data_IF_182557989101
#
_entry.id   IF_182557989101
#
_cell.length_a   1.000
_cell.length_b   1.000
_cell.length_c   1.000
_cell.angle_alpha   90.00
_cell.angle_beta   90.00
_cell.angle_gamma   90.00
#
_symmetry.space_group_name_H-M   'P 1'
#
loop_
_entity.id
_entity.type
_entity.pdbx_description
1 polymer ?
#
# COMPACT_ATOMS: atom_id res chain seq x y z
N UNK A 1 9.65 -12.97 -3.30
CA UNK A 1 8.08 -12.26 -3.46
C UNK A 1 7.42 -13.29 -4.36
N UNK A 2 8.07 -13.75 -5.50
CA UNK A 2 7.32 -13.96 -6.83
C UNK A 2 7.67 -15.24 -6.72
N UNK A 3 7.81 -16.30 -6.12
CA UNK A 3 7.86 -17.66 -5.43
C UNK A 3 6.54 -18.21 -4.52
N UNK A 4 5.90 -16.98 -4.05
CA UNK A 4 5.24 -17.23 -3.24
C UNK A 4 4.09 -18.22 -3.65
N UNK A 5 2.95 -18.80 -3.19
CA UNK A 5 1.84 -19.14 -3.12
C UNK A 5 1.23 -18.40 -4.51
N UNK A 6 0.56 -18.83 -5.15
CA UNK A 6 -0.45 -17.50 -5.98
C UNK A 6 -1.68 -17.86 -5.26
N UNK A 7 -2.61 -19.15 -5.13
CA UNK A 7 -4.09 -19.26 -4.18
C UNK A 7 -4.15 -18.78 -2.97
N UNK A 8 -3.25 -18.47 -2.13
CA UNK A 8 -3.65 -18.04 -0.78
C UNK A 8 -4.10 -16.35 -1.78
N UNK A 9 -2.73 -15.79 -1.84
CA UNK A 9 -2.83 -14.58 -2.71
C UNK A 9 -4.06 -14.20 -3.18
N UNK A 10 -4.79 -14.95 -4.38
CA UNK A 10 -5.84 -14.56 -5.45
C UNK A 10 -6.99 -15.06 -3.74
N UNK A 11 -7.14 -15.80 -3.07
CA UNK A 11 -8.76 -16.05 -2.13
C UNK A 11 -8.60 -14.77 -1.25
N UNK A 12 -7.30 -13.81 -0.93
CA UNK A 12 -7.00 -13.02 -0.01
C UNK A 12 -7.62 -11.64 -1.00
N UNK A 13 -7.14 -11.77 -2.68
CA UNK A 13 -7.86 -10.15 -3.02
C UNK A 13 -8.85 -10.38 -3.65
N UNK A 14 -9.60 -11.64 -3.73
CA UNK A 14 -11.01 -11.93 -3.76
C UNK A 14 -11.92 -11.41 -2.68
N UNK A 15 -11.31 -11.84 -1.55
CA UNK A 15 -12.08 -11.22 -0.50
C UNK A 15 -11.75 -9.22 -0.36
N UNK A 16 -10.31 -8.89 -0.70
CA UNK A 16 -10.07 -7.69 -0.66
C UNK A 16 -11.09 -6.82 -1.86
N UNK A 17 -11.65 -7.43 -3.31
CA UNK A 17 -12.16 -7.15 -4.04
C UNK A 17 -13.46 -6.43 -3.59
N UNK A 18 -14.26 -7.57 -2.43
CA UNK A 18 -15.60 -7.23 -1.76
C UNK A 18 -15.59 -5.74 -0.91
N UNK A 19 -14.35 -5.57 -0.63
CA UNK A 19 -13.80 -4.37 0.29
C UNK A 19 -14.45 -3.15 -0.70
N UNK A 20 -13.27 -3.31 -2.02
CA UNK A 20 -13.20 -2.15 -3.04
C UNK A 20 -14.52 -1.89 -3.74
N UNK A 21 -15.47 -2.94 -3.94
CA UNK A 21 -16.59 -2.91 -4.36
C UNK A 21 -17.66 -2.15 -3.37
N UNK A 22 -17.67 -1.92 -2.23
CA UNK A 22 -18.26 -1.56 -1.22
C UNK A 22 -17.92 0.11 -0.98
N UNK A 23 -16.84 0.27 -0.58
CA UNK A 23 -16.31 1.72 -0.53
C UNK A 23 -16.32 2.31 -1.66
N UNK A 24 -16.38 1.78 -2.60
CA UNK A 24 -16.14 2.58 -4.23
C UNK A 24 -14.59 2.98 -4.26
N UNK A 25 -14.78 3.52 -5.62
CA UNK A 25 -13.25 3.78 -6.39
C UNK A 25 -12.24 4.47 -5.52
N UNK A 26 -12.66 6.05 -4.93
CA UNK A 26 -12.62 7.11 -4.29
C UNK A 26 -13.53 7.54 -3.14
N UNK A 27 -13.61 6.36 -2.06
CA UNK A 27 -14.52 7.13 -1.05
C UNK A 27 -13.56 8.37 -0.22
N UNK A 28 -14.76 8.75 0.47
CA UNK A 28 -14.18 9.97 1.20
C UNK A 28 -14.56 9.52 2.87
N UNK A 29 -13.34 9.52 3.53
CA UNK A 29 -13.60 8.93 5.19
C UNK A 29 -14.50 9.79 6.10
N UNK A 30 -14.12 11.57 5.63
CA UNK A 30 -15.14 12.36 6.31
C UNK A 30 -15.19 13.30 5.21
N UNK A 31 -16.39 13.89 5.63
CA UNK A 31 -16.93 14.96 4.95
C UNK A 31 -16.50 17.12 4.88
N UNK A 32 -15.71 16.63 5.49
CA UNK A 32 -14.95 18.15 6.17
C UNK A 32 -13.41 18.24 5.76
N UNK A 33 -12.78 17.33 5.48
CA UNK A 33 -11.89 17.39 4.78
C UNK A 33 -11.09 16.57 3.97
N UNK A 34 -9.92 17.35 3.38
CA UNK A 34 -9.51 16.00 2.35
C UNK A 34 -8.77 14.15 2.87
N UNK A 35 -9.78 13.51 2.48
CA UNK A 35 -10.01 12.29 3.42
C UNK A 35 -10.30 11.36 2.43
N UNK A 36 -9.89 11.64 0.84
CA UNK A 36 -9.98 10.38 -0.23
C UNK A 36 -9.00 9.47 -0.50
N UNK A 37 -9.27 8.13 -0.23
CA UNK A 37 -9.03 7.24 -0.64
C UNK A 37 -9.11 7.04 -2.09
N UNK A 38 -7.69 6.31 -2.35
CA UNK A 38 -7.60 6.33 -3.90
C UNK A 38 -7.61 4.15 -4.08
N UNK A 39 -8.80 4.00 -4.18
CA UNK A 39 -9.23 2.61 -4.15
C UNK A 39 -8.86 2.34 -5.65
N UNK A 40 -8.69 3.00 -6.62
CA UNK A 40 -8.41 2.61 -7.87
C UNK A 40 -6.77 2.52 -8.02
N UNK A 41 -6.08 2.76 -7.27
CA UNK A 41 -4.64 3.04 -7.53
C UNK A 41 -4.69 1.38 -6.75
N UNK A 42 -5.25 1.15 -5.67
CA UNK A 42 -4.66 0.57 -4.45
C UNK A 42 -5.75 -1.01 -5.56
N UNK A 43 -6.54 -0.84 -6.10
CA UNK A 43 -6.93 -2.29 -7.43
C UNK A 43 -5.73 -2.56 -8.65
N UNK A 44 -5.01 -1.63 -9.12
CA UNK A 44 -3.76 -2.15 -9.82
C UNK A 44 -3.23 -2.76 -8.97
N UNK A 45 -2.84 -2.51 -7.56
CA UNK A 45 -1.86 -2.94 -6.84
C UNK A 45 -2.13 -4.24 -6.52
N UNK A 46 -3.19 -4.24 -6.32
CA UNK A 46 -4.05 -6.00 -5.88
C UNK A 46 -3.97 -6.70 -7.11
N UNK A 47 -4.24 -6.94 -8.40
CA UNK A 47 -4.10 -6.98 -9.79
C UNK A 47 -2.74 -7.60 -10.13
N UNK A 48 -1.94 -6.76 -9.54
CA UNK A 48 -0.04 -6.89 -9.78
C UNK A 48 0.35 -7.64 -9.23
N UNK A 49 -0.33 -7.98 -7.67
CA UNK A 49 0.06 -9.07 -6.52
C UNK A 49 -0.47 -10.41 -6.79
N UNK A 50 -1.53 -10.44 -7.36
CA UNK A 50 -2.42 -12.10 -7.92
C UNK A 50 -1.71 -12.04 -9.30
N UNK A 51 -0.80 -11.68 -10.08
CA UNK A 51 -0.17 -12.37 -11.32
C UNK A 51 -0.48 -13.08 -11.54
N UNK A 52 -0.61 -14.49 -12.18
CA UNK A 52 -0.81 -16.00 -12.32
C UNK A 52 -0.08 -16.27 -13.53
N UNK A 53 0.74 -15.33 -14.16
CA UNK A 53 0.93 -15.50 -15.30
C UNK A 53 2.36 -16.24 -15.27
N UNK A 54 2.51 -17.45 -16.59
CA UNK A 54 3.66 -18.45 -16.32
C UNK A 54 4.93 -17.58 -17.00
N UNK A 55 5.13 -16.20 -16.36
CA UNK A 55 6.30 -15.72 -16.61
C UNK A 55 7.81 -16.03 -15.30
N UNK A 56 8.87 -15.81 -15.72
CA UNK A 56 9.84 -16.01 -14.60
C UNK A 56 9.69 -15.17 -13.72
N UNK A 57 10.06 -15.66 -12.43
CA UNK A 57 9.84 -14.18 -11.47
C UNK A 57 10.79 -13.23 -11.74
N UNK A 58 11.93 -13.03 -12.28
CA UNK A 58 12.97 -11.95 -12.80
C UNK A 58 11.79 -11.05 -13.80
N UNK A 59 10.84 -11.62 -14.47
CA UNK A 59 10.33 -11.08 -15.45
C UNK A 59 9.54 -10.40 -14.94
N UNK A 60 8.56 -10.65 -13.74
CA UNK A 60 7.36 -10.26 -12.93
C UNK A 60 7.80 -9.16 -12.34
N UNK A 61 8.76 -8.86 -11.71
CA UNK A 61 9.52 -8.05 -11.03
C UNK A 61 10.03 -7.05 -12.09
N UNK A 62 10.66 -7.07 -13.23
CA UNK A 62 10.59 -6.00 -14.23
C UNK A 62 9.42 -5.46 -14.66
N UNK A 63 8.37 -6.38 -15.07
CA UNK A 63 7.43 -6.10 -15.69
C UNK A 63 6.10 -5.26 -15.45
N UNK A 64 5.74 -6.49 -13.91
CA UNK A 64 4.30 -5.89 -13.11
C UNK A 64 3.61 -5.84 -13.87
N UNK A 65 3.45 -7.27 -14.16
CA UNK A 65 2.04 -8.08 -15.06
C UNK A 65 0.58 -8.17 -14.06
N UNK A 66 -0.44 -7.54 -14.93
CA UNK A 66 -1.97 -7.56 -14.07
C UNK A 66 -3.14 -8.05 -15.19
N UNK A 67 -3.52 -8.70 -14.86
CA UNK A 67 -4.93 -8.92 -16.09
C UNK A 67 -5.59 -7.81 -16.23
N UNK A 68 -6.29 -7.51 -17.43
CA UNK A 68 -7.33 -6.85 -17.81
C UNK A 68 -8.27 -7.06 -18.52
N UNK A 69 -9.71 -6.09 -18.21
CA UNK A 69 -10.43 -6.50 -19.05
C UNK A 69 -10.75 -5.00 -19.68
N UNK A 70 -11.28 -5.15 -21.41
CA UNK A 70 -11.04 -3.84 -22.18
C UNK A 70 -12.30 -3.34 -21.89
N UNK A 71 -11.96 -2.32 -22.05
CA UNK A 71 -12.96 -1.29 -21.85
C UNK A 71 -12.95 -1.02 -19.76
N UNK A 72 -12.85 -1.52 -19.17
CA UNK A 72 -12.99 -1.54 -18.00
C UNK A 72 -11.70 -0.76 -17.18
N UNK A 73 -11.69 0.01 -16.05
CA UNK A 73 -11.29 0.37 -15.52
C UNK A 73 -10.79 -0.41 -14.36
N UNK A 74 -9.50 -0.23 -13.52
CA UNK A 74 -8.67 -1.51 -12.71
C UNK A 74 -9.61 -1.97 -11.47
N UNK A 75 -10.28 -0.83 -10.98
CA UNK A 75 -11.63 -1.17 -10.04
C UNK A 75 -12.71 -2.06 -10.40
N UNK A 76 -12.96 -2.15 -11.76
CA UNK A 76 -14.49 -2.98 -12.34
C UNK A 76 -13.72 -3.92 -12.87
N UNK A 77 -12.40 -4.20 -13.08
CA UNK A 77 -11.42 -5.19 -13.85
C UNK A 77 -11.51 -6.34 -12.01
N UNK A 78 -11.30 -5.97 -11.18
CA UNK A 78 -10.90 -6.45 -10.35
C UNK A 78 -12.05 -6.96 -9.59
N UNK A 79 -13.17 -6.28 -9.66
CA UNK A 79 -14.82 -6.53 -8.84
C UNK A 79 -15.24 -7.88 -10.50
N UNK A 80 -15.18 -7.24 -11.40
CA UNK A 80 -15.70 -7.92 -12.65
C UNK A 80 -14.71 -9.53 -12.47
N UNK A 81 -13.19 -9.73 -12.26
CA UNK A 81 -12.84 -10.63 -12.05
C UNK A 81 -12.82 -11.62 -10.98
N UNK A 82 -12.90 -11.23 -10.06
CA UNK A 82 -13.05 -11.71 -8.56
C UNK A 82 -14.38 -12.28 -8.05
N UNK A 83 -14.95 -10.95 -8.23
CA UNK A 83 -16.99 -11.42 -7.80
C UNK A 83 -17.53 -11.27 -8.78
N UNK A 84 -17.68 -11.40 -10.30
CA UNK A 84 -18.59 -11.90 -11.28
C UNK A 84 -18.22 -12.74 -11.96
N UNK A 85 -16.55 -13.55 -11.41
CA UNK A 85 -16.25 -14.33 -12.34
C UNK A 85 -15.71 -14.18 -13.96
N UNK A 86 -15.79 -12.91 -14.48
CA UNK A 86 -15.31 -12.61 -15.90
C UNK A 86 -14.09 -13.02 -16.24
N UNK A 87 -13.40 -13.67 -16.76
CA UNK A 87 -12.05 -13.67 -17.33
C UNK A 87 -11.08 -12.45 -18.09
N UNK A 88 -10.23 -12.59 -17.38
CA UNK A 88 -9.45 -11.78 -17.91
C UNK A 88 -9.26 -11.54 -19.94
N UNK A 89 -9.32 -10.44 -20.38
CA UNK A 89 -9.07 -10.53 -21.88
C UNK A 89 -7.81 -10.61 -22.07
N UNK A 90 -6.90 -9.60 -21.59
CA UNK A 90 -5.56 -9.74 -21.64
C UNK A 90 -4.73 -9.94 -20.79
N UNK A 91 -3.66 -10.41 -20.36
CA UNK A 91 -2.44 -9.44 -19.40
C UNK A 91 -1.67 -8.37 -19.48
N UNK A 92 -1.35 -7.55 -19.06
CA UNK A 92 -0.62 -5.86 -19.55
C UNK A 92 0.44 -5.87 -18.57
N UNK A 93 1.89 -5.32 -19.12
CA UNK A 93 2.57 -4.88 -18.33
C UNK A 93 2.34 -3.27 -18.17
N UNK A 94 2.98 -3.47 -16.43
CA UNK A 94 2.58 -1.91 -15.59
C UNK A 94 3.96 -1.31 -15.14
N UNK A 95 5.20 -2.05 -16.11
CA UNK A 95 6.58 -1.07 -15.70
C UNK A 95 7.13 -0.05 -15.85
N UNK A 96 5.60 0.83 -16.08
CA UNK A 96 5.82 2.91 -15.81
C UNK A 96 6.07 3.53 -14.42
N UNK A 97 5.88 2.63 -13.31
CA UNK A 97 6.18 2.91 -11.91
C UNK A 97 6.65 2.11 -11.28
N UNK A 98 6.82 2.38 -10.16
CA UNK A 98 8.03 1.82 -8.76
C UNK A 98 6.77 0.61 -8.54
N UNK A 99 6.90 -0.99 -8.40
CA UNK A 99 6.63 -1.95 -7.99
C UNK A 99 6.94 -2.19 -6.53
N UNK A 100 7.94 -1.47 -6.00
CA UNK A 100 8.60 -1.97 -4.52
C UNK A 100 7.70 -2.62 -3.62
N UNK A 101 6.45 -2.07 -3.46
CA UNK A 101 5.24 -2.09 -3.12
C UNK A 101 4.96 -3.54 -2.71
N UNK A 102 4.88 -4.11 -4.07
CA UNK A 102 4.99 -5.84 -4.22
C UNK A 102 5.99 -6.53 -2.79
N UNK A 103 6.86 -5.98 -3.03
CA UNK A 103 7.64 -6.61 -1.69
C UNK A 103 7.08 -6.94 -0.84
N UNK A 104 6.47 -5.97 0.15
CA UNK A 104 5.36 -6.18 1.51
C UNK A 104 4.16 -6.92 1.15
N UNK A 105 3.33 -6.43 0.25
CA UNK A 105 2.21 -6.77 -0.32
C UNK A 105 1.77 -8.01 -0.42
N UNK A 106 2.72 -8.96 -1.09
CA UNK A 106 2.46 -10.23 -1.49
C UNK A 106 2.96 -11.22 -0.48
N UNK A 107 3.44 -10.82 0.29
CA UNK A 107 3.63 -11.67 1.91
C UNK A 107 2.14 -11.43 2.63
N UNK A 108 2.37 -9.85 2.75
CA UNK A 108 1.17 -9.76 3.20
C UNK A 108 -0.63 -10.71 2.69
N UNK A 109 -0.46 -10.31 1.73
CA UNK A 109 -1.24 -11.40 1.01
C UNK A 109 -1.72 -12.52 1.28
N UNK A 110 -0.52 -13.16 1.21
CA UNK A 110 -0.44 -14.46 1.27
C UNK A 110 -1.26 -15.20 3.05
N UNK A 111 -1.45 -14.13 4.10
CA UNK A 111 -2.17 -14.57 5.25
C UNK A 111 -3.27 -13.75 5.50
N UNK A 112 -3.49 -12.40 4.66
CA UNK A 112 -4.39 -11.57 5.22
C UNK A 112 -4.85 -10.76 3.84
N UNK A 113 -6.29 -10.57 3.85
CA UNK A 113 -7.15 -9.69 3.53
C UNK A 113 -6.51 -7.98 2.86
N UNK A 114 -6.98 -7.12 2.29
CA UNK A 114 -6.78 -5.92 2.26
C UNK A 114 -7.10 -4.78 3.17
N UNK A 115 -8.64 -5.24 4.13
CA UNK A 115 -8.88 -4.81 5.34
C UNK A 115 -8.20 -5.16 6.54
N UNK A 116 -7.40 -5.96 6.14
CA UNK A 116 -6.69 -6.67 7.84
C UNK A 116 -5.51 -5.41 7.44
N UNK A 117 -5.15 -5.84 6.30
CA UNK A 117 -3.44 -5.07 5.78
C UNK A 117 -3.63 -3.90 6.46
N UNK A 118 -4.77 -3.03 5.73
CA UNK A 118 -4.83 -1.47 6.39
C UNK A 118 -4.95 -1.48 7.72
N UNK A 119 -5.01 -1.97 8.78
CA UNK A 119 -5.42 -2.32 9.96
C UNK A 119 -3.73 -2.61 10.55
N UNK A 120 -2.89 -3.51 10.29
CA UNK A 120 -1.64 -3.91 10.29
C UNK A 120 -0.82 -2.33 9.73
N UNK A 121 -1.17 -2.04 8.91
CA UNK A 121 -0.24 -0.64 8.36
C UNK A 121 -0.35 0.27 9.21
N UNK A 122 -1.66 0.99 9.95
CA UNK A 122 -2.32 2.16 10.51
C UNK A 122 -1.24 1.40 11.91
N UNK A 123 -1.21 0.39 12.48
CA UNK A 123 -0.55 -0.27 13.56
C UNK A 123 0.94 0.47 13.37
N UNK A 124 1.74 0.11 11.81
CA UNK A 124 2.79 -0.03 11.76
C UNK A 124 3.04 1.57 11.73
N UNK A 125 2.35 2.28 10.79
CA UNK A 125 2.51 3.50 11.02
C UNK A 125 2.82 4.27 12.19
N UNK A 126 2.01 3.85 13.44
CA UNK A 126 1.59 4.20 14.47
C UNK A 126 2.72 4.06 15.59
N UNK A 127 3.48 2.81 15.27
CA UNK A 127 4.86 2.27 15.93
C UNK A 127 5.71 3.32 15.50
N UNK A 128 5.84 3.58 14.23
CA UNK A 128 6.82 4.02 13.60
C UNK A 128 6.74 5.85 13.87
N UNK A 129 5.60 6.42 14.09
CA UNK A 129 5.67 7.80 14.56
C UNK A 129 6.03 7.81 16.08
N UNK A 130 6.15 6.60 16.86
CA UNK A 130 6.72 6.74 18.24
C UNK A 130 7.96 6.70 18.12
N UNK A 131 8.47 5.52 17.58
CA UNK A 131 9.76 5.16 17.19
C UNK A 131 10.42 6.92 17.26
N UNK A 132 10.05 7.50 16.07
CA UNK A 132 10.60 8.90 15.53
C UNK A 132 10.53 10.16 17.17
N UNK A 133 9.53 9.64 17.15
CA UNK A 133 9.25 10.87 18.94
C UNK A 133 10.84 10.54 19.91
N UNK A 134 10.34 8.89 20.42
CA UNK A 134 11.54 8.76 21.18
C UNK A 134 13.30 8.92 20.95
N UNK A 135 13.47 9.07 19.34
CA UNK A 135 14.65 9.15 18.84
C UNK A 135 15.05 10.57 18.86
N UNK A 136 13.77 11.72 18.34
CA UNK A 136 14.05 13.17 18.78
C UNK A 136 14.24 13.36 20.02
N UNK A 137 13.74 12.56 21.12
CA UNK A 137 13.53 12.73 22.17
C UNK A 137 15.34 12.46 22.56
N UNK A 138 15.89 11.68 22.69
CA UNK A 138 17.04 10.53 22.76
C UNK A 138 18.58 12.18 22.14
N UNK A 139 17.78 12.74 21.00
CA UNK A 139 18.50 13.69 20.43
C UNK A 139 18.20 15.31 20.86
N UNK A 140 17.35 15.01 22.07
CA UNK A 140 17.50 16.58 22.50
C UNK A 140 16.33 18.01 21.80
N UNK A 141 15.73 17.03 20.70
CA UNK A 141 14.94 17.37 19.74
C UNK A 141 13.62 17.52 20.29
N UNK A 142 13.20 17.74 21.80
CA UNK A 142 12.29 17.74 22.83
C UNK A 142 11.10 18.78 21.87
N UNK A 143 11.33 20.45 21.51
CA UNK A 143 10.84 21.05 21.33
C UNK A 143 10.03 21.13 19.56
N UNK A 144 10.39 19.58 19.14
CA UNK A 144 9.88 19.85 17.72
C UNK A 144 9.22 18.54 17.55
N UNK A 145 9.18 18.05 18.48
CA UNK A 145 8.25 16.16 18.86
C UNK A 145 6.87 16.59 18.87
N UNK A 146 6.33 17.69 19.00
CA UNK A 146 5.03 18.47 19.01
C UNK A 146 4.37 19.04 17.76
N UNK A 147 5.09 19.97 17.16
CA UNK A 147 5.34 20.27 15.58
C UNK A 147 5.74 18.84 14.36
N UNK A 148 6.39 17.57 15.04
CA UNK A 148 6.17 16.53 13.97
C UNK A 148 4.78 15.92 14.49
N UNK A 149 4.59 15.42 15.41
CA UNK A 149 3.08 15.08 15.56
C UNK A 149 1.53 15.87 14.67
N UNK A 150 2.03 16.92 14.65
CA UNK A 150 1.18 18.31 13.86
C UNK A 150 0.71 17.80 12.76
N UNK A 151 2.52 17.92 12.12
CA UNK A 151 2.67 17.56 10.60
C UNK A 151 2.01 16.04 10.77
N UNK A 152 2.11 15.00 11.42
CA UNK A 152 1.40 13.26 11.16
C UNK A 152 0.05 13.67 11.10
N UNK A 153 -0.52 14.23 11.42
CA UNK A 153 -1.57 14.74 11.16
C UNK A 153 -2.81 15.22 10.78
N UNK A 154 -1.87 16.48 10.18
CA UNK A 154 -2.20 16.61 8.85
C UNK A 154 -2.53 15.97 7.96
N UNK A 155 -1.38 15.19 7.25
CA UNK A 155 -1.23 14.18 6.50
C UNK A 155 -2.56 12.93 6.46
N UNK A 156 -3.54 13.07 7.60
CA UNK A 156 -4.52 12.34 7.92
C UNK A 156 -3.94 11.08 7.73
N UNK A 157 -3.92 10.52 9.16
CA UNK A 157 -3.11 8.94 9.17
C UNK A 157 -4.08 7.65 9.05
N UNK A 158 -5.62 8.14 9.01
CA UNK A 158 -6.28 7.10 8.23
C UNK A 158 -6.14 6.96 7.47
N UNK A 159 -6.39 8.12 6.67
CA UNK A 159 -6.67 8.43 5.17
C UNK A 159 -5.24 7.66 4.40
N UNK A 160 -4.13 7.94 4.72
CA UNK A 160 -2.64 7.32 5.01
C UNK A 160 -2.84 5.86 5.23
N UNK A 161 -3.20 5.38 6.22
CA UNK A 161 -3.12 4.26 6.78
C UNK A 161 -3.74 3.10 5.62
N UNK A 162 -5.23 3.39 5.20
CA UNK A 162 -5.91 3.21 4.27
C UNK A 162 -5.76 3.18 2.94
N UNK A 163 -4.86 3.65 2.28
CA UNK A 163 -4.38 4.16 0.71
C UNK A 163 -2.99 3.63 0.85
N UNK A 164 -2.87 2.54 0.31
CA UNK A 164 -1.26 1.78 0.23
C UNK A 164 -0.01 2.97 -0.85
N UNK A 165 -0.82 3.86 -1.62
CA UNK A 165 -0.23 4.93 -2.06
C UNK A 165 0.04 5.85 -1.55
N UNK A 166 -0.78 6.39 -0.40
CA UNK A 166 0.10 7.52 0.29
C UNK A 166 0.75 6.89 1.57
N UNK A 167 0.61 5.47 2.06
CA UNK A 167 1.66 4.55 2.28
C UNK A 167 3.13 4.55 2.28
N UNK A 168 3.03 4.29 0.89
CA UNK A 168 4.76 4.42 0.30
C UNK A 168 5.36 5.82 0.74
N UNK A 169 4.81 6.85 0.16
CA UNK A 169 5.33 8.18 0.75
C UNK A 169 5.44 8.40 1.91
N UNK A 170 4.72 7.97 2.81
CA UNK A 170 5.13 7.75 4.37
C UNK A 170 6.36 7.19 5.19
N UNK A 171 6.18 5.80 4.70
CA UNK A 171 7.48 5.20 4.44
C UNK A 171 8.84 5.20 4.29
N UNK A 172 8.90 6.37 2.94
CA UNK A 172 10.17 6.68 3.01
C UNK A 172 10.48 7.81 3.67
N UNK A 173 9.63 8.85 3.67
CA UNK A 173 9.49 9.91 4.76
C UNK A 173 10.26 9.65 6.33
N UNK A 174 9.73 8.69 6.64
CA UNK A 174 9.55 7.91 7.84
C UNK A 174 11.19 7.20 7.93
N UNK A 175 11.20 6.62 7.05
CA UNK A 175 12.87 5.87 6.97
C UNK A 175 13.77 6.71 6.98
N UNK A 176 13.39 7.90 6.12
CA UNK A 176 14.28 9.11 5.97
C UNK A 176 14.76 9.61 7.31
N UNK A 177 13.83 9.80 7.94
CA UNK A 177 13.63 10.87 9.35
C UNK A 177 14.36 9.52 10.38
N UNK A 178 13.63 8.59 10.48
CA UNK A 178 14.88 8.01 11.28
C UNK A 178 16.34 7.41 10.99
N UNK A 179 16.45 7.30 9.80
CA UNK A 179 18.30 7.16 9.40
C UNK A 179 19.22 8.68 10.02
N UNK A 180 18.31 9.44 9.14
CA UNK A 180 18.99 11.38 9.93
C UNK A 180 19.38 10.87 11.77
N UNK A 181 18.30 10.34 12.45
CA UNK A 181 18.13 10.98 13.70
C UNK A 181 19.12 9.75 13.85
N UNK A 182 19.50 8.22 13.71
CA UNK A 182 20.16 7.51 13.89
C UNK A 182 21.95 7.94 13.20
N UNK A 183 21.95 9.06 12.77
CA UNK A 183 23.59 9.56 12.48
C UNK A 183 24.24 10.11 13.69
N UNK A 184 25.69 9.61 13.59
CA UNK A 184 26.23 9.90 14.25
C UNK A 184 26.63 11.34 14.43
N UNK A 185 26.37 12.25 15.62
CA UNK A 185 27.27 13.02 15.15
C UNK A 185 28.61 13.71 14.79
N UNK A 186 28.79 13.70 13.77
CA UNK A 186 30.20 13.71 13.15
C UNK A 186 31.23 15.22 13.37
N UNK A 187 30.36 15.65 13.88
CA UNK A 187 31.09 17.32 14.81
C UNK A 187 31.03 17.80 15.83
N UNK A 188 31.76 16.28 16.80
CA UNK A 188 32.31 17.35 18.55
C UNK A 188 33.71 16.64 18.26
#
# INVERSE_FOLDING_TARGET
VYCLPIDSIEQHVRSSAVTIQEEGVYPRLYSWCHSQLDNWTDSIMLLEAADATDASALEKAMLAYRGTIDDSKPAETLIAHYIQNVEFTRTTDYARYWHGYLVALKPLLSFFDYSTIRIINGAVQFIALLLVCVLMKRKGLNPYIIPYILCYLILMPIAMAKSFQFSSCYYVFTAGTIALLLLKDSTR
#
